data_IF_781846980155
#
_entry.id   IF_781846980155
#
_cell.length_a   1.000
_cell.length_b   1.000
_cell.length_c   1.000
_cell.angle_alpha   90.00
_cell.angle_beta   90.00
_cell.angle_gamma   90.00
#
_symmetry.space_group_name_H-M   'P 1'
#
loop_
_entity.id
_entity.type
_entity.pdbx_description
1 polymer ?
#
# COMPACT_ATOMS: atom_id res chain seq x y z
N UNK A 1 67.16 16.49 -64.32
CA UNK A 1 66.63 17.87 -63.95
C UNK A 1 65.39 17.82 -63.76
N UNK A 2 64.51 18.27 -62.87
CA UNK A 2 63.19 18.73 -62.74
C UNK A 2 62.39 17.80 -62.60
N UNK A 3 61.88 17.55 -61.23
CA UNK A 3 61.02 17.65 -60.20
C UNK A 3 59.13 17.67 -61.23
N UNK A 4 58.13 17.12 -60.93
CA UNK A 4 56.98 17.49 -60.62
C UNK A 4 55.72 16.75 -59.78
N UNK A 5 55.48 16.33 -58.55
CA UNK A 5 54.29 16.22 -58.24
C UNK A 5 53.32 14.80 -58.80
N UNK A 6 52.49 14.78 -57.28
CA UNK A 6 51.07 14.02 -57.28
C UNK A 6 50.67 13.26 -57.97
N UNK A 7 49.72 11.97 -57.42
CA UNK A 7 48.86 12.29 -56.54
C UNK A 7 48.61 10.98 -55.98
N UNK A 8 48.63 10.89 -54.77
CA UNK A 8 47.87 9.10 -53.41
C UNK A 8 46.59 9.86 -53.71
N UNK A 9 45.92 8.79 -54.17
CA UNK A 9 44.36 8.53 -54.03
C UNK A 9 43.97 7.90 -52.64
N UNK A 10 43.73 8.81 -51.70
CA UNK A 10 43.15 8.28 -50.37
C UNK A 10 41.61 8.32 -50.56
N UNK A 11 41.41 6.57 -50.41
CA UNK A 11 39.71 5.88 -50.41
C UNK A 11 39.43 6.02 -49.25
N UNK A 12 39.26 7.31 -48.67
CA UNK A 12 38.15 7.59 -47.43
C UNK A 12 36.92 6.53 -47.67
N UNK A 13 36.70 5.73 -47.18
CA UNK A 13 35.88 4.94 -46.84
C UNK A 13 34.55 5.85 -45.68
N UNK A 14 33.93 6.50 -45.67
CA UNK A 14 33.06 6.51 -45.09
C UNK A 14 31.98 5.76 -44.41
N UNK A 15 32.48 5.32 -43.42
CA UNK A 15 31.08 4.45 -42.77
C UNK A 15 30.48 5.47 -41.88
N UNK A 16 29.41 5.80 -42.47
CA UNK A 16 27.98 6.70 -41.91
C UNK A 16 27.62 5.50 -40.64
N UNK A 17 27.79 5.91 -39.02
CA UNK A 17 26.75 4.77 -38.73
C UNK A 17 25.60 5.34 -39.03
N UNK A 18 24.79 4.19 -39.16
CA UNK A 18 23.43 4.16 -38.95
C UNK A 18 22.76 4.58 -37.95
N UNK A 19 22.68 5.48 -37.51
CA UNK A 19 21.68 6.35 -36.30
C UNK A 19 20.40 5.94 -36.72
N UNK A 20 19.91 4.75 -36.25
CA UNK A 20 18.55 4.53 -37.12
C UNK A 20 18.02 5.19 -35.93
N UNK A 21 17.16 6.34 -36.74
CA UNK A 21 16.18 7.30 -36.38
C UNK A 21 15.01 5.93 -36.08
N UNK A 22 14.87 5.19 -35.01
CA UNK A 22 13.49 4.92 -34.17
C UNK A 22 12.75 5.67 -34.34
N UNK A 23 11.47 5.81 -35.20
CA UNK A 23 10.57 6.36 -35.19
C UNK A 23 9.76 6.06 -33.80
N UNK A 24 9.27 7.27 -33.05
CA UNK A 24 8.48 7.11 -31.82
C UNK A 24 7.67 6.01 -32.15
N UNK A 25 7.76 5.41 -31.74
CA UNK A 25 6.37 3.86 -31.48
C UNK A 25 5.45 4.55 -30.55
N UNK A 26 4.13 4.91 -31.62
CA UNK A 26 2.75 5.21 -30.94
C UNK A 26 2.64 4.91 -30.07
N UNK A 27 2.49 5.32 -28.64
CA UNK A 27 2.40 4.58 -27.42
C UNK A 27 0.56 4.30 -28.20
N UNK A 28 0.41 2.70 -27.34
CA UNK A 28 -0.90 2.17 -27.64
C UNK A 28 -1.83 2.84 -26.66
N UNK A 29 -3.14 3.22 -27.08
CA UNK A 29 -3.99 3.95 -26.11
C UNK A 29 -3.83 3.16 -24.69
N UNK A 30 -4.36 3.71 -23.64
CA UNK A 30 -3.99 3.55 -22.39
C UNK A 30 -5.72 2.73 -22.07
N UNK A 31 -6.03 1.74 -21.54
CA UNK A 31 -6.99 0.95 -21.72
C UNK A 31 -7.58 1.30 -20.61
N UNK A 32 -8.56 2.56 -19.92
CA UNK A 32 -9.07 2.66 -18.91
C UNK A 32 -9.71 1.31 -17.63
N UNK A 33 -9.14 1.06 -16.65
CA UNK A 33 -9.80 0.17 -15.88
C UNK A 33 -11.33 0.72 -15.34
N UNK A 34 -11.74 -0.21 -15.50
CA UNK A 34 -13.27 -0.55 -15.85
C UNK A 34 -13.93 -1.42 -14.53
N UNK A 35 -13.19 -1.70 -13.45
CA UNK A 35 -14.29 -1.85 -12.02
C UNK A 35 -12.07 -1.99 -10.78
N UNK A 36 -12.76 -1.68 -9.87
CA UNK A 36 -12.13 -2.08 -8.52
C UNK A 36 -11.42 -3.36 -8.64
N UNK A 37 -11.91 -4.29 -8.88
CA UNK A 37 -11.16 -5.77 -9.82
C UNK A 37 -10.06 -5.63 -9.67
N UNK A 38 -10.39 -5.18 -11.15
CA UNK A 38 -9.72 -4.89 -12.04
C UNK A 38 -8.23 -4.23 -12.22
N UNK A 39 -8.49 -3.22 -11.28
CA UNK A 39 -7.24 -2.10 -10.07
C UNK A 39 -6.86 -3.05 -9.64
N UNK A 40 -7.52 -3.43 -8.55
CA UNK A 40 -6.44 -4.34 -7.67
C UNK A 40 -5.78 -5.51 -8.05
N UNK A 41 -6.31 -6.40 -9.04
CA UNK A 41 -5.86 -7.02 -9.81
C UNK A 41 -4.52 -6.49 -10.61
N UNK A 42 -4.52 -5.54 -11.01
CA UNK A 42 -3.28 -5.01 -11.64
C UNK A 42 -2.05 -4.47 -10.56
N UNK A 43 -2.65 -3.75 -9.54
CA UNK A 43 -1.49 -3.38 -8.39
C UNK A 43 -1.31 -4.64 -8.18
N UNK A 44 -1.45 -5.61 -7.56
CA UNK A 44 -0.94 -7.20 -7.88
C UNK A 44 -0.04 -7.55 -8.20
N UNK A 45 -0.28 -7.73 -9.33
CA UNK A 45 0.33 -8.26 -10.51
C UNK A 45 1.77 -6.76 -10.55
N UNK A 46 1.47 -5.62 -10.89
CA UNK A 46 2.60 -4.57 -10.95
C UNK A 46 3.93 -5.12 -10.82
N UNK A 47 4.14 -5.58 -9.93
CA UNK A 47 5.65 -6.07 -10.08
C UNK A 47 6.67 -7.05 -11.44
N UNK A 48 5.86 -7.43 -11.44
CA UNK A 48 5.65 -8.80 -12.77
C UNK A 48 6.28 -7.85 -14.20
N UNK A 49 5.20 -7.07 -14.44
CA UNK A 49 5.45 -5.81 -15.65
C UNK A 49 5.32 -4.46 -15.39
N UNK A 50 6.05 -3.67 -14.44
CA UNK A 50 5.93 -2.46 -13.97
C UNK A 50 5.59 -1.53 -15.01
N UNK A 51 4.24 -0.68 -14.88
CA UNK A 51 3.98 0.02 -16.14
C UNK A 51 3.95 2.03 -15.40
N UNK A 52 4.70 2.66 -15.32
CA UNK A 52 4.43 3.24 -14.36
C UNK A 52 3.85 4.63 -15.01
N UNK A 53 3.74 4.40 -16.13
CA UNK A 53 2.73 5.60 -17.07
C UNK A 53 1.41 5.42 -17.11
N UNK A 54 0.99 4.14 -16.30
CA UNK A 54 -0.35 3.98 -16.22
C UNK A 54 -1.03 4.26 -14.75
N UNK A 55 -0.08 4.92 -13.92
CA UNK A 55 -0.37 5.34 -12.80
C UNK A 55 -1.38 6.51 -12.79
N UNK A 56 -1.30 7.68 -13.63
CA UNK A 56 -2.50 8.77 -13.69
C UNK A 56 -4.03 8.05 -14.11
N UNK A 57 -3.77 7.22 -14.69
CA UNK A 57 -5.08 6.44 -15.13
C UNK A 57 -5.70 6.00 -14.32
N UNK A 58 -4.80 4.59 -13.14
CA UNK A 58 -4.98 4.03 -11.91
C UNK A 58 -5.72 5.39 -11.15
N UNK A 59 -5.09 6.40 -10.59
CA UNK A 59 -5.34 7.61 -9.55
C UNK A 59 -6.93 8.07 -10.19
N UNK A 60 -7.26 7.72 -11.52
CA UNK A 60 -8.30 8.53 -12.17
C UNK A 60 -9.43 7.75 -11.83
N UNK A 61 -9.25 6.46 -12.12
CA UNK A 61 -10.16 4.85 -12.24
C UNK A 61 -10.62 5.05 -10.25
N UNK A 62 -9.26 5.58 -9.37
CA UNK A 62 -9.65 4.94 -7.80
C UNK A 62 -10.72 6.46 -7.54
N UNK A 63 -10.35 7.46 -8.25
CA UNK A 63 -11.17 8.91 -7.85
C UNK A 63 -12.85 8.37 -8.27
N UNK A 64 -12.60 7.97 -9.53
CA UNK A 64 -14.30 7.83 -10.20
C UNK A 64 -14.71 6.90 -9.76
N UNK A 65 -14.50 5.62 -8.86
CA UNK A 65 -15.33 4.59 -8.03
C UNK A 65 -14.59 4.68 -6.48
N UNK A 66 -14.74 6.59 -6.19
CA UNK A 66 -14.85 6.45 -4.96
C UNK A 66 -14.04 5.43 -3.49
N UNK A 67 -12.78 4.68 -4.45
CA UNK A 67 -12.11 4.05 -3.59
C UNK A 67 -10.99 4.79 -2.63
N UNK A 68 -10.65 6.46 -3.12
CA UNK A 68 -9.91 7.36 -2.18
C UNK A 68 -10.65 7.55 -1.31
N UNK A 69 -12.20 7.48 -0.86
CA UNK A 69 -12.88 7.96 -0.24
C UNK A 69 -13.31 7.07 0.92
N UNK A 70 -12.98 5.79 0.82
CA UNK A 70 -13.04 4.75 1.86
C UNK A 70 -12.00 4.53 2.63
N UNK A 71 -11.88 5.34 3.53
CA UNK A 71 -10.96 5.38 4.66
C UNK A 71 -10.28 4.04 4.85
N UNK A 72 -11.10 2.69 4.94
CA UNK A 72 -10.68 1.40 4.72
C UNK A 72 -9.30 0.97 3.93
N UNK A 73 -9.57 1.65 2.96
CA UNK A 73 -8.87 1.29 1.35
C UNK A 73 -8.11 1.90 0.77
N UNK A 74 -8.26 3.13 1.07
CA UNK A 74 -7.22 4.54 1.02
C UNK A 74 -6.09 4.16 1.01
N UNK A 75 -5.42 3.75 2.09
CA UNK A 75 -4.21 2.90 2.29
C UNK A 75 -3.48 1.84 1.21
N UNK A 76 -4.04 1.70 0.53
CA UNK A 76 -3.14 0.55 -0.28
C UNK A 76 -3.16 1.33 -1.56
N UNK A 77 -3.79 2.01 -1.58
CA UNK A 77 -3.76 2.99 -3.17
C UNK A 77 -2.89 4.01 -2.87
N UNK A 78 -3.01 4.93 -1.85
CA UNK A 78 -1.74 6.18 -0.98
C UNK A 78 -0.33 5.03 -1.47
N UNK A 79 -0.16 3.79 -0.74
CA UNK A 79 0.86 3.34 -0.65
C UNK A 79 1.68 3.07 -1.85
N UNK A 80 0.86 2.37 -2.73
CA UNK A 80 0.96 2.51 -4.26
C UNK A 80 1.36 3.22 -5.15
N UNK A 81 0.37 4.29 -4.90
CA UNK A 81 1.16 6.07 -5.92
C UNK A 81 2.71 6.34 -5.34
N UNK A 82 2.45 6.55 -3.60
CA UNK A 82 3.82 6.54 -3.19
C UNK A 82 4.80 6.17 -3.81
N UNK A 83 4.73 4.54 -3.58
CA UNK A 83 5.76 3.69 -4.55
C UNK A 83 6.06 4.08 -5.68
N UNK A 84 5.35 4.09 -6.57
CA UNK A 84 5.64 4.25 -8.02
C UNK A 84 6.40 5.67 -8.03
N UNK A 85 5.80 6.60 -7.30
CA UNK A 85 6.75 8.04 -7.26
C UNK A 85 8.08 7.46 -7.08
N UNK A 86 8.54 7.25 -5.68
CA UNK A 86 9.41 6.79 -5.41
C UNK A 86 10.56 5.89 -6.30
N UNK A 87 10.00 5.23 -6.67
CA UNK A 87 10.43 4.11 -7.48
C UNK A 87 10.79 4.97 -9.21
N UNK A 88 10.67 6.05 -9.73
CA UNK A 88 10.50 6.45 -10.63
C UNK A 88 10.60 8.35 -10.40
N UNK A 89 12.04 8.42 -10.04
CA UNK A 89 11.92 9.83 -9.25
C UNK A 89 12.43 10.89 -10.72
N UNK A 90 12.90 10.32 -11.79
CA UNK A 90 12.82 11.62 -12.83
C UNK A 90 11.52 11.59 -13.53
N UNK A 91 10.29 10.32 -13.36
CA UNK A 91 9.11 10.91 -13.99
C UNK A 91 8.25 11.23 -12.97
N UNK A 92 8.46 11.78 -11.71
CA UNK A 92 7.68 11.72 -10.97
C UNK A 92 6.74 12.90 -11.20
N UNK A 93 7.15 13.70 -11.42
CA UNK A 93 6.19 15.42 -11.86
C UNK A 93 5.68 15.11 -12.94
N UNK A 94 5.97 14.65 -13.78
CA UNK A 94 5.06 14.09 -15.22
C UNK A 94 3.69 13.28 -14.67
N UNK A 95 4.33 12.06 -13.85
CA UNK A 95 3.17 11.20 -13.64
C UNK A 95 2.53 12.18 -12.62
N UNK A 96 2.32 12.80 -11.67
CA UNK A 96 1.34 13.69 -10.70
C UNK A 96 0.76 14.84 -11.62
N UNK A 97 1.68 15.02 -12.68
CA UNK A 97 0.87 16.10 -13.91
C UNK A 97 -0.29 15.77 -14.46
N UNK A 98 0.08 14.11 -14.98
CA UNK A 98 -1.21 14.01 -15.62
C UNK A 98 -2.01 13.34 -14.54
N UNK A 99 -1.88 13.26 -13.43
CA UNK A 99 -3.14 12.51 -12.63
C UNK A 99 -3.92 13.28 -12.94
N UNK A 100 -4.05 14.61 -13.08
CA UNK A 100 -5.25 16.20 -12.51
C UNK A 100 -6.26 15.91 -14.07
N UNK A 101 -7.25 17.02 -14.22
CA UNK A 101 -7.96 17.02 -12.90
C UNK A 101 -7.99 15.64 -11.99
N UNK A 102 -8.32 16.12 -10.56
CA UNK A 102 -9.08 15.12 -9.61
C UNK A 102 -10.18 15.87 -8.70
N UNK A 103 -11.42 15.52 -8.20
CA UNK A 103 -12.43 16.57 -7.62
C UNK A 103 -11.17 16.62 -5.85
N UNK A 104 -11.67 18.24 -5.67
CA UNK A 104 -11.04 18.60 -4.63
C UNK A 104 -10.42 17.34 -3.47
N UNK A 105 -11.60 16.40 -2.84
CA UNK A 105 -11.61 15.62 -1.81
C UNK A 105 -10.59 14.36 -2.21
N UNK A 106 -10.23 14.08 -3.42
CA UNK A 106 -9.53 12.74 -3.53
C UNK A 106 -7.75 13.96 -4.01
N UNK A 107 -7.77 14.71 -4.14
CA UNK A 107 -6.95 15.66 -3.98
C UNK A 107 -5.56 15.02 -2.80
N UNK A 108 -6.64 14.70 -1.73
CA UNK A 108 -5.59 14.08 -0.58
C UNK A 108 -4.72 13.04 -0.43
N UNK A 109 -5.25 11.81 -1.99
CA UNK A 109 -4.13 11.41 -2.07
C UNK A 109 -2.56 11.52 -2.95
N UNK A 110 -2.90 12.77 -3.75
CA UNK A 110 -1.86 12.84 -4.35
C UNK A 110 -0.89 13.63 -3.14
N UNK A 111 -1.34 14.43 -2.23
CA UNK A 111 -0.33 15.32 -1.37
C UNK A 111 0.32 13.82 -0.20
N UNK A 112 -0.28 12.80 -0.12
CA UNK A 112 -0.20 11.91 0.70
C UNK A 112 0.79 10.82 0.20
N UNK A 113 0.31 10.61 -1.35
CA UNK A 113 1.79 9.88 -2.31
C UNK A 113 2.91 10.89 -2.41
N UNK A 114 2.56 11.87 -2.44
CA UNK A 114 4.20 12.78 -2.70
C UNK A 114 5.03 12.61 -1.49
N UNK A 115 4.24 13.12 0.05
CA UNK A 115 5.13 13.07 1.50
C UNK A 115 5.57 11.54 1.47
N UNK A 116 4.91 10.56 1.09
CA UNK A 116 4.87 9.24 1.58
C UNK A 116 6.49 8.41 0.46
N UNK A 117 6.65 9.08 -0.81
CA UNK A 117 7.19 8.25 -1.76
C UNK A 117 8.43 7.90 -1.51
N UNK A 118 9.39 8.99 -0.73
CA UNK A 118 10.59 8.58 -0.04
C UNK A 118 11.37 9.11 -1.00
N UNK A 119 10.82 9.77 -2.09
CA UNK A 119 11.47 11.13 -2.99
C UNK A 119 12.60 11.57 -2.02
N UNK A 120 14.01 11.82 -2.27
CA UNK A 120 15.02 13.08 -1.75
C UNK A 120 14.42 14.60 -1.41
N UNK A 121 13.63 14.84 -2.97
CA UNK A 121 12.96 15.92 -2.95
C UNK A 121 11.80 16.00 -2.78
N UNK A 122 11.01 15.23 -2.18
CA UNK A 122 9.63 15.27 -2.00
C UNK A 122 8.80 16.25 -1.75
N UNK A 123 9.35 17.41 -0.72
CA UNK A 123 8.83 18.78 -0.71
C UNK A 123 8.79 19.91 -1.76
N UNK A 124 10.03 19.64 -2.62
CA UNK A 124 10.32 20.12 -3.76
C UNK A 124 8.64 20.33 -4.86
N UNK A 125 8.92 18.69 -4.84
CA UNK A 125 7.85 17.89 -5.83
C UNK A 125 6.56 18.36 -5.36
N UNK A 126 6.01 18.33 -4.23
CA UNK A 126 4.76 18.73 -3.50
C UNK A 126 4.60 20.37 -3.83
N UNK A 127 5.66 21.42 -3.69
CA UNK A 127 5.66 23.02 -4.01
C UNK A 127 5.43 23.10 -5.67
N UNK A 128 5.74 22.30 -6.22
CA UNK A 128 5.01 22.53 -8.06
C UNK A 128 3.89 22.44 -8.25
N UNK A 129 2.82 21.58 -7.05
CA UNK A 129 1.82 21.22 -7.57
C UNK A 129 0.51 21.82 -6.48
N UNK A 130 1.17 22.95 -5.61
CA UNK A 130 0.41 23.40 -4.41
C UNK A 130 -0.46 24.25 -5.20
N UNK A 131 -0.66 25.27 -6.23
CA UNK A 131 -1.26 26.31 -6.99
C UNK A 131 -2.96 25.31 -7.68
N UNK A 132 -2.38 23.65 -7.65
CA UNK A 132 -3.52 22.63 -8.71
C UNK A 132 -4.55 21.82 -7.26
N UNK A 133 -4.03 22.23 -5.81
CA UNK A 133 -4.54 21.29 -5.01
C UNK A 133 -4.93 22.77 -4.24
N UNK A 134 -5.22 23.94 -4.27
CA UNK A 134 -6.01 24.97 -2.92
C UNK A 134 -6.58 24.42 -2.02
N UNK A 135 -7.76 23.61 -2.51
CA UNK A 135 -8.32 23.04 -1.20
C UNK A 135 -7.43 22.48 -0.23
N UNK A 136 -6.77 21.62 -0.70
CA UNK A 136 -5.49 21.07 0.40
C UNK A 136 -4.51 21.89 1.13
N UNK A 137 -4.93 22.71 0.77
CA UNK A 137 -3.13 23.63 1.36
C UNK A 137 -3.09 23.53 2.63
N UNK A 138 -4.17 23.75 4.02
CA UNK A 138 -3.93 23.38 5.08
C UNK A 138 -3.12 21.80 5.35
N UNK A 139 -3.66 21.12 4.45
CA UNK A 139 -2.75 19.77 4.91
C UNK A 139 -1.34 19.58 4.07
N UNK A 140 -1.26 20.38 2.99
CA UNK A 140 0.17 20.86 2.30
C UNK A 140 1.10 21.52 3.31
N UNK A 141 0.42 22.59 4.36
CA UNK A 141 1.11 23.09 4.57
C UNK A 141 1.81 22.19 6.35
N UNK A 142 0.92 21.66 6.72
CA UNK A 142 1.30 20.52 7.58
C UNK A 142 2.12 19.73 7.17
N UNK A 143 2.22 19.39 5.83
CA UNK A 143 3.41 18.49 5.53
C UNK A 143 5.04 19.19 5.38
N UNK A 144 4.73 20.02 4.80
CA UNK A 144 5.95 20.84 4.54
C UNK A 144 6.54 21.77 5.48
N UNK A 145 5.62 22.13 6.42
CA UNK A 145 6.21 23.57 7.30
C UNK A 145 6.33 22.47 8.45
N UNK A 146 4.98 21.46 9.03
CA UNK A 146 4.47 21.36 10.16
C UNK A 146 5.28 19.66 10.42
N UNK A 147 4.25 19.24 11.49
CA UNK A 147 5.18 18.18 12.31
C UNK A 147 4.52 16.62 11.83
N UNK A 148 3.91 16.44 10.40
CA UNK A 148 3.22 15.68 10.00
C UNK A 148 4.44 14.20 9.20
N UNK A 149 4.07 13.12 9.74
CA UNK A 149 5.29 12.45 9.79
C UNK A 149 5.40 12.02 7.97
N UNK A 150 6.14 11.28 7.46
CA UNK A 150 6.64 10.41 6.43
C UNK A 150 5.76 9.52 6.67
N UNK A 151 5.81 8.30 5.63
CA UNK A 151 5.19 6.71 6.07
C UNK A 151 6.34 6.03 6.56
N UNK A 152 7.96 6.23 7.28
CA UNK A 152 8.25 5.38 7.68
C UNK A 152 8.62 5.83 8.69
N UNK A 153 8.07 7.29 9.11
CA UNK A 153 8.10 7.89 10.81
C UNK A 153 6.79 7.06 11.11
N UNK A 154 5.71 6.92 10.59
CA UNK A 154 4.33 6.61 11.16
C UNK A 154 4.79 5.46 12.21
N UNK A 155 4.19 5.56 13.49
CA UNK A 155 4.16 4.03 14.37
C UNK A 155 2.95 3.13 13.65
N UNK A 156 3.04 2.13 13.35
CA UNK A 156 2.14 1.64 13.33
C UNK A 156 1.24 0.82 14.24
N UNK A 157 1.43 1.20 15.68
CA UNK A 157 1.20 1.14 16.76
C UNK A 157 -0.03 2.53 16.55
N UNK A 158 0.17 3.23 16.24
CA UNK A 158 -0.89 4.69 16.14
C UNK A 158 -2.01 4.85 15.10
N UNK A 159 -1.56 4.02 13.83
CA UNK A 159 -2.41 4.14 13.13
C UNK A 159 -2.22 2.97 12.31
N UNK A 160 -3.04 2.00 11.86
CA UNK A 160 -3.33 0.66 11.75
C UNK A 160 -3.03 0.87 9.99
N UNK A 161 -3.36 1.72 9.38
CA UNK A 161 -3.81 2.20 8.34
C UNK A 161 -2.33 1.92 7.65
N UNK A 162 -1.54 2.25 8.42
CA UNK A 162 -0.02 1.86 8.03
C UNK A 162 0.66 0.50 7.32
N UNK A 163 -0.38 -0.62 7.89
CA UNK A 163 -0.19 -2.03 7.35
C UNK A 163 -0.70 -1.70 6.19
N UNK A 164 -1.62 -0.86 5.12
CA UNK A 164 -2.49 -1.01 3.63
C UNK A 164 -1.53 -0.08 3.20
N UNK A 165 -0.90 0.88 3.12
CA UNK A 165 0.40 1.69 2.79
C UNK A 165 1.73 1.19 3.19
N UNK A 166 1.95 0.19 3.81
CA UNK A 166 3.19 -0.41 3.43
C UNK A 166 3.00 -1.80 2.44
N UNK A 167 1.66 -2.07 2.07
CA UNK A 167 1.22 -3.35 1.69
C UNK A 167 1.24 -2.59 -0.09
N UNK A 168 0.37 -1.76 -0.36
CA UNK A 168 0.79 -1.02 -1.27
C UNK A 168 2.05 -0.37 -1.49
N UNK A 169 2.90 0.27 -0.75
CA UNK A 169 4.29 0.77 -1.30
C UNK A 169 5.38 -0.42 -1.62
N UNK A 170 5.14 -1.85 -1.23
CA UNK A 170 5.42 -3.17 -1.27
C UNK A 170 5.18 -3.48 -2.72
N UNK A 171 3.82 -3.53 -3.25
CA UNK A 171 2.94 -3.66 -4.46
C UNK A 171 3.67 -2.83 -5.72
N UNK A 172 3.94 -1.55 -5.50
CA UNK A 172 4.87 -0.91 -6.15
C UNK A 172 6.20 -0.71 -6.41
N UNK A 173 6.86 -1.19 -5.38
CA UNK A 173 8.18 -1.33 -5.02
C UNK A 173 9.09 -2.89 -5.22
N UNK A 174 8.63 -3.72 -4.57
CA UNK A 174 9.31 -5.07 -4.38
C UNK A 174 9.91 -4.75 -3.15
N UNK A 175 10.18 -3.83 -2.53
CA UNK A 175 10.95 -3.53 -1.22
C UNK A 175 11.27 -4.19 -0.58
N UNK A 176 11.87 -4.96 0.36
CA UNK A 176 11.89 -5.03 1.57
C UNK A 176 11.61 -4.48 2.91
N UNK A 177 11.76 -3.16 3.06
CA UNK A 177 11.86 -2.39 3.96
C UNK A 177 10.31 -2.65 4.52
N UNK A 178 9.10 -2.02 3.48
CA UNK A 178 7.73 -2.46 4.06
C UNK A 178 6.83 -3.70 4.65
N UNK A 179 7.78 -4.58 4.10
CA UNK A 179 7.29 -5.75 4.73
C UNK A 179 7.95 -6.13 6.38
N UNK A 180 9.58 -5.80 5.99
CA UNK A 180 9.99 -5.54 7.56
C UNK A 180 9.08 -4.60 8.71
N UNK A 181 8.44 -3.60 8.06
CA UNK A 181 7.72 -2.68 8.96
C UNK A 181 6.28 -3.32 9.31
N UNK A 182 5.50 -4.02 8.61
CA UNK A 182 4.57 -5.34 8.83
C UNK A 182 4.69 -6.15 9.49
N UNK A 183 6.16 -6.95 9.41
CA UNK A 183 6.59 -8.17 10.48
C UNK A 183 6.75 -7.17 11.89
N UNK A 184 7.22 -5.95 11.93
CA UNK A 184 7.48 -5.62 13.10
C UNK A 184 6.23 -5.76 13.97
N UNK A 185 4.93 -5.44 13.29
CA UNK A 185 3.60 -5.28 14.00
C UNK A 185 3.29 -6.73 14.46
N UNK A 186 3.96 -7.69 14.21
CA UNK A 186 3.73 -9.35 14.66
C UNK A 186 3.86 -9.07 16.39
N UNK A 187 4.93 -8.20 17.08
CA UNK A 187 4.85 -8.57 18.42
C UNK A 187 3.86 -7.92 18.73
N UNK A 188 2.62 -7.37 18.61
CA UNK A 188 1.30 -6.38 18.79
C UNK A 188 0.32 -7.66 19.03
N UNK A 189 0.71 -8.79 18.45
CA UNK A 189 -0.54 -9.89 18.19
C UNK A 189 -0.09 -10.54 19.68
N UNK A 190 1.24 -10.59 20.06
CA UNK A 190 1.30 -10.70 21.81
C UNK A 190 0.39 -10.16 23.12
N UNK A 191 0.28 -8.63 22.59
CA UNK A 191 -0.48 -7.96 23.85
C UNK A 191 -1.46 -8.48 24.27
N UNK A 192 -1.87 -8.49 25.48
CA UNK A 192 -2.63 -8.68 26.55
C UNK A 192 -3.24 -8.21 27.51
N UNK A 193 -3.21 -6.88 27.07
CA UNK A 193 -3.48 -5.63 27.70
C UNK A 193 -4.20 -4.50 26.90
N UNK A 194 -4.09 -4.35 25.61
CA UNK A 194 -4.86 -3.52 24.64
C UNK A 194 -5.34 -4.14 23.40
N UNK A 195 -6.58 -4.49 23.43
CA UNK A 195 -7.39 -4.81 22.09
C UNK A 195 -6.67 -4.20 20.94
N UNK A 196 -6.90 -3.16 20.91
CA UNK A 196 -6.47 -2.10 19.93
C UNK A 196 -5.35 -3.14 19.13
N UNK A 197 -4.06 -2.86 20.26
CA UNK A 197 -2.73 -3.60 19.54
C UNK A 197 -2.92 -4.81 19.13
N UNK A 198 -3.60 -5.69 20.32
CA UNK A 198 -3.56 -7.22 19.44
C UNK A 198 -4.53 -7.50 18.21
N UNK A 199 -5.53 -6.34 17.99
CA UNK A 199 -6.38 -6.44 16.67
C UNK A 199 -5.24 -5.77 15.11
N UNK A 200 -4.41 -5.31 15.47
CA UNK A 200 -3.36 -4.42 14.72
C UNK A 200 -2.69 -6.16 14.16
N UNK A 201 -1.70 -6.32 15.44
CA UNK A 201 -1.10 -7.34 14.92
C UNK A 201 -1.68 -8.73 14.50
N UNK A 202 -2.85 -9.18 14.79
CA UNK A 202 -3.70 -9.79 14.20
C UNK A 202 -3.94 -9.47 12.81
N UNK A 203 -4.38 -8.36 12.57
CA UNK A 203 -4.33 -8.09 10.86
C UNK A 203 -3.19 -8.20 10.11
N UNK A 204 -2.06 -7.48 10.38
CA UNK A 204 -0.65 -7.92 10.45
C UNK A 204 -0.35 -9.60 9.80
N UNK A 205 -0.80 -10.73 11.39
CA UNK A 205 -0.53 -12.09 10.88
C UNK A 205 -1.47 -12.23 9.47
N UNK A 206 -2.32 -11.75 9.55
CA UNK A 206 -3.77 -12.54 8.69
C UNK A 206 -2.64 -12.12 6.82
N UNK A 207 -2.96 -10.65 6.97
CA UNK A 207 -2.53 -10.17 6.11
C UNK A 207 -0.74 -10.53 5.15
N UNK A 208 -0.05 -10.79 5.92
CA UNK A 208 0.90 -11.56 6.12
C UNK A 208 0.96 -12.86 5.25
N UNK A 209 -0.03 -13.85 5.77
CA UNK A 209 0.00 -15.25 5.46
C UNK A 209 -0.90 -15.27 4.31
N UNK A 210 -2.01 -14.63 4.08
CA UNK A 210 -2.80 -14.11 2.50
C UNK A 210 -1.91 -14.60 1.76
N UNK A 211 -1.12 -13.15 1.40
CA UNK A 211 -0.42 -12.50 0.42
C UNK A 211 0.87 -13.41 0.18
N UNK A 212 1.67 -14.19 1.31
CA UNK A 212 2.37 -15.24 1.15
C UNK A 212 2.01 -16.70 0.50
N UNK A 213 0.36 -16.94 0.60
CA UNK A 213 0.38 -18.29 0.71
C UNK A 213 0.00 -17.81 -1.13
N UNK A 214 0.07 -16.63 -2.00
CA UNK A 214 0.30 -16.69 -3.43
C UNK A 214 1.29 -15.97 -4.28
N UNK A 215 2.30 -15.71 -3.26
CA UNK A 215 3.40 -15.00 -3.62
C UNK A 215 4.80 -15.93 -3.50
N UNK A 216 5.58 -16.66 -3.92
CA UNK A 216 6.78 -17.20 -3.40
C UNK A 216 7.89 -16.37 -3.36
N UNK A 217 7.99 -15.02 -3.58
CA UNK A 217 8.79 -14.46 -3.58
C UNK A 217 8.55 -13.87 -1.90
N UNK A 218 7.47 -13.42 -1.72
CA UNK A 218 7.14 -13.02 -0.55
C UNK A 218 7.46 -13.94 0.77
N UNK A 219 7.06 -15.20 0.15
CA UNK A 219 7.13 -16.44 1.51
C UNK A 219 8.90 -16.58 1.40
N UNK A 220 9.79 -16.45 0.51
CA UNK A 220 10.68 -16.64 0.65
C UNK A 220 11.65 -15.50 1.43
N UNK A 221 10.73 -14.26 1.07
CA UNK A 221 11.11 -13.25 1.81
C UNK A 221 10.97 -13.14 3.97
N UNK A 222 9.89 -13.58 3.47
CA UNK A 222 9.40 -13.83 4.78
C UNK A 222 10.33 -14.82 5.91
N UNK A 223 10.82 -16.13 5.27
CA UNK A 223 11.44 -16.80 5.79
C UNK A 223 13.14 -16.38 6.16
N UNK A 224 13.55 -15.52 4.96
CA UNK A 224 14.75 -14.65 5.15
C UNK A 224 14.57 -13.93 6.80
N UNK A 225 13.69 -12.88 6.44
CA UNK A 225 13.41 -11.83 7.80
C UNK A 225 13.18 -12.92 9.31
N UNK A 226 12.32 -13.76 8.60
CA UNK A 226 12.60 -14.65 10.04
C UNK A 226 13.52 -15.12 11.05
N UNK A 227 14.58 -15.75 9.98
CA UNK A 227 15.85 -15.83 10.56
C UNK A 227 16.93 -14.89 11.21
N UNK A 228 16.72 -13.64 10.92
CA UNK A 228 17.55 -12.24 11.39
C UNK A 228 16.60 -11.95 12.89
N UNK A 229 15.25 -12.20 13.02
CA UNK A 229 14.34 -11.53 13.81
C UNK A 229 14.02 -11.96 15.26
N UNK A 230 13.91 -10.51 16.16
CA UNK A 230 13.91 -11.14 17.52
C UNK A 230 12.62 -11.72 18.06
N UNK A 231 12.69 -12.85 18.79
CA UNK A 231 12.02 -14.00 19.28
C UNK A 231 11.01 -13.66 19.45
N UNK A 232 10.02 -12.48 20.13
CA UNK A 232 9.05 -11.67 19.81
C UNK A 232 8.55 -11.29 18.67
N UNK A 233 9.31 -11.39 17.84
CA UNK A 233 8.28 -11.15 16.50
C UNK A 233 8.51 -12.90 15.51
N UNK A 234 9.54 -12.96 15.77
CA UNK A 234 9.89 -14.50 15.04
C UNK A 234 9.14 -15.77 15.30
N UNK A 235 8.40 -15.61 16.69
CA UNK A 235 7.57 -17.38 16.80
C UNK A 235 5.89 -16.98 16.33
N UNK A 236 5.53 -15.49 15.86
CA UNK A 236 4.13 -15.17 15.64
C UNK A 236 4.65 -14.74 13.55
N UNK A 237 6.25 -14.86 13.03
CA UNK A 237 6.23 -14.90 12.10
C UNK A 237 5.92 -16.14 11.53
N UNK A 238 6.80 -17.33 12.35
CA UNK A 238 6.79 -18.68 12.12
C UNK A 238 5.81 -19.27 11.76
N UNK A 239 4.68 -18.75 12.48
CA UNK A 239 3.01 -19.05 12.33
C UNK A 239 2.56 -18.56 11.29
N UNK A 240 2.80 -17.43 10.69
CA UNK A 240 2.39 -16.99 9.33
C UNK A 240 3.02 -17.88 8.31
N UNK A 241 4.34 -17.99 8.39
CA UNK A 241 5.05 -18.66 7.03
C UNK A 241 4.52 -20.39 6.95
N UNK A 242 3.99 -20.85 8.40
CA UNK A 242 3.06 -21.79 8.48
C UNK A 242 2.02 -21.91 7.51
N UNK A 243 1.39 -21.23 8.02
CA UNK A 243 -0.28 -20.85 7.55
C UNK A 243 0.00 -20.47 5.98
N UNK A 244 0.73 -20.03 5.40
CA UNK A 244 1.14 -19.56 4.34
C UNK A 244 1.46 -20.76 3.10
N UNK A 245 2.20 -21.53 4.00
CA UNK A 245 2.42 -23.10 3.41
C UNK A 245 1.62 -24.07 3.45
N UNK A 246 1.05 -24.15 4.59
CA UNK A 246 -0.38 -25.55 4.36
C UNK A 246 -1.65 -24.79 4.37
N UNK A 247 -1.96 -23.37 3.59
CA UNK A 247 -3.03 -22.88 3.32
C UNK A 247 -3.88 -22.93 4.16
N UNK A 248 -3.44 -22.99 5.84
CA UNK A 248 -4.37 -22.84 6.67
C UNK A 248 -4.60 -21.56 6.91
N UNK A 249 -5.33 -20.74 6.32
CA UNK A 249 -5.29 -19.34 6.94
C UNK A 249 -6.89 -19.05 7.58
N UNK A 250 -7.85 -19.98 7.45
CA UNK A 250 -8.92 -20.26 8.31
C UNK A 250 -8.11 -20.43 10.03
N UNK A 251 -7.33 -21.64 10.30
CA UNK A 251 -7.11 -21.77 12.18
C UNK A 251 -6.16 -20.46 12.16
N UNK A 252 -5.38 -19.31 11.55
CA UNK A 252 -4.68 -18.43 12.02
C UNK A 252 -6.40 -17.10 12.22
N UNK A 253 -7.14 -16.97 11.33
CA UNK A 253 -8.02 -16.15 11.73
C UNK A 253 -9.25 -16.86 13.09
N UNK A 254 -9.19 -17.95 13.22
CA UNK A 254 -9.91 -18.73 14.26
C UNK A 254 -9.24 -17.94 15.59
N UNK A 255 -7.94 -18.38 15.57
CA UNK A 255 -6.57 -18.31 16.86
C UNK A 255 -7.32 -16.48 17.30
N UNK A 256 -6.91 -15.75 16.36
CA UNK A 256 -6.76 -14.30 15.90
C UNK A 256 -8.45 -13.73 16.89
N UNK A 257 -9.63 -14.38 16.56
CA UNK A 257 -10.32 -14.21 16.75
C UNK A 257 -11.04 -14.54 18.66
N UNK A 258 -10.59 -15.68 18.62
CA UNK A 258 -10.72 -16.50 20.52
C UNK A 258 -9.55 -15.33 20.92
N UNK A 259 -8.59 -15.14 20.86
CA UNK A 259 -7.59 -14.54 21.30
C UNK A 259 -7.83 -12.77 22.14
N UNK A 260 -8.96 -12.16 21.14
CA UNK A 260 -9.41 -10.99 21.04
C UNK A 260 -10.74 -11.25 21.83
N UNK A 261 -11.41 -12.08 21.66
CA UNK A 261 -12.43 -12.49 22.74
C UNK A 261 -11.86 -12.74 24.13
N UNK A 262 -11.30 -13.75 24.21
CA UNK A 262 -10.51 -13.80 25.64
C UNK A 262 -9.81 -12.72 26.17
N UNK A 263 -9.35 -11.59 25.36
CA UNK A 263 -9.02 -10.51 25.98
C UNK A 263 -10.54 -9.85 26.63
N UNK A 264 -10.84 -9.83 25.49
CA UNK A 264 -12.75 -8.47 26.10
C UNK A 264 -13.07 -9.00 27.37
N UNK A 265 -12.84 -10.72 27.42
CA UNK A 265 -14.18 -11.24 28.80
C UNK A 265 -12.86 -11.13 29.84
N UNK A 266 -12.14 -11.43 29.89
CA UNK A 266 -10.97 -11.49 30.96
C UNK A 266 -10.11 -10.80 30.74
N UNK A 267 -9.57 -9.42 30.35
CA UNK A 267 -9.25 -8.04 30.63
C UNK A 267 -8.64 -7.64 31.71
N UNK A 268 -7.74 -6.10 31.32
CA UNK A 268 -8.29 -5.40 32.65
C UNK A 268 -9.58 -4.99 32.26
N UNK A 269 -10.85 -4.26 33.85
CA UNK A 269 -11.50 -3.58 33.48
C UNK A 269 -12.12 -2.45 32.84
N UNK A 270 -11.02 -2.09 32.81
CA UNK A 270 -11.19 -0.65 31.43
C UNK A 270 -12.03 -1.24 30.23
N UNK A 271 -11.14 -2.43 29.94
CA UNK A 271 -11.66 -3.23 28.14
C UNK A 271 -12.53 -4.25 28.75
N UNK A 272 -12.85 -4.71 29.93
CA UNK A 272 -14.45 -5.54 29.89
C UNK A 272 -15.62 -3.85 29.87
N UNK A 273 -15.42 -3.01 30.23
CA UNK A 273 -16.48 -2.06 30.13
C UNK A 273 -17.21 -1.55 28.79
N UNK A 274 -18.17 -2.08 28.05
CA UNK A 274 -18.71 -1.96 27.16
C UNK A 274 -18.98 -0.53 26.17
N UNK A 275 -19.12 0.84 27.08
CA UNK A 275 -19.69 1.68 26.97
C UNK A 275 -18.29 2.83 26.00
N UNK A 276 -16.62 1.46 26.08
CA UNK A 276 -15.39 2.30 25.50
C UNK A 276 -15.85 1.70 24.35
N UNK A 277 -16.33 0.73 23.63
CA UNK A 277 -16.24 0.51 22.35
C UNK A 277 -17.37 1.23 21.45
N UNK A 278 -18.03 1.97 22.19
CA UNK A 278 -18.42 2.80 21.43
C UNK A 278 -17.91 3.89 20.48
N UNK A 279 -16.76 4.56 20.98
CA UNK A 279 -16.40 5.68 21.49
C UNK A 279 -14.97 5.40 20.53
N UNK A 280 -14.27 4.43 20.45
CA UNK A 280 -12.96 4.86 19.72
C UNK A 280 -13.21 4.07 18.57
N UNK A 281 -12.59 5.66 17.62
CA UNK A 281 -12.46 4.57 15.95
C UNK A 281 -11.32 3.81 15.95
N UNK A 282 -11.41 3.93 14.12
CA UNK A 282 -10.91 2.45 13.64
C UNK A 282 -10.61 1.51 13.99
N UNK A 283 -10.74 0.98 15.27
CA UNK A 283 -10.69 -0.37 16.40
C UNK A 283 -11.76 -1.15 16.15
N UNK A 284 -12.88 -0.94 15.99
CA UNK A 284 -14.02 -1.36 16.05
C UNK A 284 -14.54 -2.27 14.63
N UNK A 285 -13.75 -1.41 13.28
CA UNK A 285 -13.98 -1.24 12.24
C UNK A 285 -13.25 -2.14 11.96
N UNK A 286 -11.67 -2.48 12.63
CA UNK A 286 -11.03 -3.97 12.34
C UNK A 286 -11.35 -4.77 12.47
N UNK A 287 -12.31 -4.60 13.59
CA UNK A 287 -13.34 -6.33 14.06
C UNK A 287 -14.36 -6.44 13.44
N UNK A 288 -14.46 -5.48 12.74
CA UNK A 288 -15.49 -5.66 11.52
C UNK A 288 -15.26 -6.95 10.62
N UNK A 289 -14.12 -6.34 9.78
CA UNK A 289 -13.46 -7.70 8.91
C UNK A 289 -13.35 -8.65 9.30
N UNK A 290 -13.09 -9.02 10.64
CA UNK A 290 -12.32 -10.40 11.08
C UNK A 290 -13.66 -11.14 11.45
N UNK A 291 -14.69 -10.43 12.08
CA UNK A 291 -16.09 -10.77 11.96
C UNK A 291 -17.27 -10.99 11.16
N UNK A 292 -17.34 -9.94 10.09
CA UNK A 292 -17.63 -10.62 9.09
C UNK A 292 -17.02 -12.00 8.37
N UNK A 293 -16.28 -11.86 8.35
CA UNK A 293 -15.28 -13.33 7.66
C UNK A 293 -15.20 -14.28 8.35
N UNK A 294 -15.96 -14.44 9.64
CA UNK A 294 -15.98 -15.79 10.74
C UNK A 294 -17.62 -16.27 10.24
N UNK A 295 -18.84 -15.32 10.14
CA UNK A 295 -19.99 -15.92 9.80
C UNK A 295 -20.18 -16.20 8.36
N UNK A 296 -19.27 -16.49 7.85
CA UNK A 296 -19.54 -16.38 6.09
C UNK A 296 -20.33 -16.20 5.19
N UNK A 297 -20.24 -14.47 5.85
CA UNK A 297 -20.71 -13.38 4.72
C UNK A 297 -19.60 -12.98 4.00
N UNK A 298 -19.27 -13.74 2.68
CA UNK A 298 -18.12 -13.71 1.93
C UNK A 298 -18.74 -12.94 0.84
N UNK A 299 -18.50 -11.94 0.23
CA UNK A 299 -18.31 -11.49 -1.21
C UNK A 299 -18.04 -11.52 -1.99
N UNK A 300 -18.23 -12.76 -2.84
CA UNK A 300 -17.14 -13.00 -3.71
C UNK A 300 -16.00 -12.52 -4.17
N UNK A 301 -14.67 -13.28 -3.56
CA UNK A 301 -13.47 -13.31 -4.18
C UNK A 301 -12.98 -11.67 -3.42
N UNK A 302 -13.45 -10.87 -3.07
CA UNK A 302 -12.56 -9.37 -2.38
C UNK A 302 -11.89 -10.29 -1.43
N UNK A 303 -10.13 -9.96 -0.85
CA UNK A 303 -9.14 -10.36 -0.14
C UNK A 303 -9.41 -9.12 0.71
N UNK A 304 -10.05 -9.72 2.04
CA UNK A 304 -9.77 -8.94 3.70
C UNK A 304 -9.06 -7.78 3.87
N UNK A 305 -8.04 -7.34 2.78
CA UNK A 305 -6.98 -5.95 2.38
C UNK A 305 -7.92 -5.03 1.71
N UNK A 306 -9.56 -5.51 1.49
CA UNK A 306 -10.22 -4.42 0.78
C UNK A 306 -11.85 -4.33 1.61
N UNK A 307 -12.11 -5.23 2.78
CA UNK A 307 -12.82 -5.24 3.48
C UNK A 307 -13.88 -4.16 3.84
N UNK A 308 -13.76 -3.09 3.93
CA UNK A 308 -14.37 -1.46 4.54
C UNK A 308 -16.21 -1.84 4.34
N UNK A 309 -16.48 -2.46 3.31
CA UNK A 309 -17.77 -2.83 2.95
C UNK A 309 -18.33 -3.91 4.12
N UNK A 310 -17.63 -4.51 4.26
CA UNK A 310 -17.67 -5.59 5.41
C UNK A 310 -17.92 -5.20 7.19
N UNK A 311 -17.11 -4.31 7.46
CA UNK A 311 -17.09 -3.44 8.59
C UNK A 311 -17.97 -2.65 8.89
N UNK A 312 -18.84 -1.50 7.48
CA UNK A 312 -19.63 -0.63 7.78
C UNK A 312 -21.12 -1.72 8.23
N UNK A 313 -21.02 -3.12 7.31
CA UNK A 313 -22.54 -3.95 7.25
C UNK A 313 -22.33 -4.31 9.10
N UNK A 314 -21.09 -4.88 9.75
CA UNK A 314 -21.10 -5.70 11.37
C UNK A 314 -21.84 -4.54 12.14
N UNK A 315 -20.52 -3.41 11.80
CA UNK A 315 -21.15 -1.83 12.57
C UNK A 315 -22.50 -2.09 13.18
N UNK A 316 -23.39 -1.93 12.07
CA UNK A 316 -25.00 -1.21 11.38
C UNK A 316 -25.41 -2.85 12.43
N UNK A 317 -24.74 -4.05 12.14
CA UNK A 317 -25.43 -4.90 12.93
C UNK A 317 -25.41 -5.23 14.43
N UNK A 318 -24.51 -4.51 15.04
CA UNK A 318 -23.11 -4.41 16.58
C UNK A 318 -23.83 -3.30 17.28
N UNK A 319 -24.72 -2.24 16.07
CA UNK A 319 -25.05 -0.98 16.86
C UNK A 319 -26.42 -1.37 17.57
N UNK A 320 -26.55 -0.75 18.75
CA UNK A 320 -28.14 -0.76 19.43
C UNK A 320 -29.15 -0.53 19.08
N UNK A 321 -30.12 -1.29 18.60
CA UNK A 321 -31.24 -0.80 18.15
C UNK A 321 -31.47 0.50 18.41
N UNK A 322 -31.88 1.74 17.85
CA UNK A 322 -32.77 3.26 18.29
C UNK A 322 -33.90 3.12 18.54
N UNK A 323 -34.23 3.25 19.32
CA UNK A 323 -35.73 3.51 19.89
C UNK A 323 -35.74 4.73 19.12
#
# INVERSE_FOLDING_TARGET
>A
MRRVIAVLGLALIVVLPALALAKPMKEKPVKPFQSSQELLKWINDYRKNPEPRRAPEAVKAMSAQGAIREVDQAGVYIGFVAGVLGSNPEMADDLISKMFPLPPEDQVLIVKAIAYSGLPRWRDTMAKFVERMPARKVLIDKYMFGDKPTLTSISIKDDATVIDLNWGYYFATGWEAPIRRIVGALELSLDKDKVELLTIGAMAKWTLAQNASRNDDLLLLLKKISSDSDPKVRKPLTEVIEAAETLELTKLRKDALASIDELKAKGPESLRNYNWWGQTGQTVFALGCVAAAATGMGVAGIPCVVGGAASTAALKYFAPASD
#
